data_IF_088238610048
#
_entry.id   IF_088238610048
#
_cell.length_a   1.000
_cell.length_b   1.000
_cell.length_c   1.000
_cell.angle_alpha   90.00
_cell.angle_beta   90.00
_cell.angle_gamma   90.00
#
_symmetry.space_group_name_H-M   'P 1'
#
loop_
_entity.id
_entity.type
_entity.pdbx_description
1 polymer ?
#
# COMPACT_ATOMS: atom_id res chain seq x y z
N UNK A 1 -38.56 -31.28 33.84
CA UNK A 1 -37.71 -31.00 32.46
C UNK A 1 -36.83 -29.92 32.53
N UNK A 2 -35.71 -30.96 32.16
CA UNK A 2 -34.11 -30.06 31.75
C UNK A 2 -34.07 -29.41 32.53
N UNK A 3 -33.38 -29.73 33.93
CA UNK A 3 -32.34 -28.47 34.70
C UNK A 3 -30.63 -28.91 33.94
N UNK A 4 -29.45 -28.05 33.95
CA UNK A 4 -28.66 -27.98 33.79
C UNK A 4 -27.48 -28.52 33.05
N UNK A 5 -27.77 -29.12 31.77
CA UNK A 5 -26.65 -30.53 30.53
C UNK A 5 -25.87 -29.31 30.59
N UNK A 6 -25.44 -28.29 30.87
CA UNK A 6 -24.40 -27.10 30.13
C UNK A 6 -23.14 -27.06 31.41
N UNK A 7 -23.11 -27.19 31.83
CA UNK A 7 -22.33 -27.08 32.82
C UNK A 7 -21.13 -28.79 33.18
N UNK A 8 -20.61 -29.44 31.67
CA UNK A 8 -19.74 -29.85 32.00
C UNK A 8 -18.57 -30.00 32.00
N UNK A 9 -17.81 -30.17 32.99
CA UNK A 9 -15.97 -29.73 33.42
C UNK A 9 -15.51 -31.41 32.67
N UNK A 10 -14.50 -30.77 31.57
CA UNK A 10 -14.00 -31.60 30.78
C UNK A 10 -12.86 -31.67 31.61
N UNK A 11 -11.74 -32.80 32.24
CA UNK A 11 -10.76 -33.22 32.70
C UNK A 11 -9.93 -33.86 31.92
N UNK A 12 -8.99 -33.43 31.42
CA UNK A 12 -7.43 -34.06 30.63
C UNK A 12 -6.32 -34.41 31.48
N UNK A 13 -6.44 -35.80 31.68
CA UNK A 13 -5.03 -35.95 32.39
C UNK A 13 -3.45 -36.69 31.57
N UNK A 14 -3.10 -36.24 31.94
CA UNK A 14 -1.57 -36.79 31.46
C UNK A 14 -1.08 -37.58 32.97
N UNK A 15 -1.45 -39.18 32.42
CA UNK A 15 -0.28 -40.27 33.06
C UNK A 15 0.58 -40.17 32.85
N UNK A 16 1.56 -40.96 32.72
CA UNK A 16 2.59 -41.46 32.70
C UNK A 16 2.29 -43.10 33.05
N UNK A 17 2.89 -43.29 31.36
CA UNK A 17 2.42 -44.89 31.01
C UNK A 17 3.01 -46.19 32.15
N UNK A 18 4.65 -45.99 32.52
CA UNK A 18 5.56 -46.64 33.49
C UNK A 18 5.29 -46.53 34.95
N UNK A 19 4.35 -45.73 34.97
CA UNK A 19 4.47 -45.68 37.16
C UNK A 19 2.64 -44.98 37.23
N UNK A 20 1.88 -45.19 36.29
CA UNK A 20 1.09 -44.44 36.79
C UNK A 20 0.31 -43.28 37.41
N UNK A 21 1.29 -42.71 37.30
CA UNK A 21 1.41 -41.12 38.30
C UNK A 21 0.71 -40.25 37.41
N UNK A 22 -0.13 -39.50 37.69
CA UNK A 22 -1.06 -38.22 37.54
C UNK A 22 -0.14 -37.27 37.59
N UNK A 23 0.88 -36.95 36.36
CA UNK A 23 1.58 -35.56 36.28
C UNK A 23 1.29 -34.20 35.82
N UNK A 24 0.22 -34.16 34.98
CA UNK A 24 -0.57 -32.87 35.14
C UNK A 24 -2.49 -33.41 34.61
N UNK A 25 -3.16 -32.41 35.82
CA UNK A 25 -4.46 -32.51 35.34
C UNK A 25 -5.22 -31.32 35.29
N UNK A 26 -5.84 -30.79 33.78
CA UNK A 26 -6.30 -29.49 33.38
C UNK A 26 -7.66 -29.51 33.26
N UNK A 27 -8.47 -28.84 33.91
CA UNK A 27 -10.05 -28.93 34.10
C UNK A 27 -10.25 -27.61 33.02
N UNK A 28 -11.31 -28.29 32.08
CA UNK A 28 -11.89 -27.04 31.25
C UNK A 28 -13.27 -27.18 31.00
N UNK A 29 -13.72 -25.97 31.30
CA UNK A 29 -15.59 -26.08 30.82
C UNK A 29 -15.05 -25.85 28.78
N UNK A 30 -16.71 -26.34 28.63
CA UNK A 30 -16.52 -26.47 27.13
C UNK A 30 -16.44 -24.90 26.67
N UNK A 31 -17.07 -23.61 27.00
CA UNK A 31 -17.23 -22.85 27.05
C UNK A 31 -16.05 -21.77 27.26
N UNK A 32 -14.95 -22.18 28.52
CA UNK A 32 -13.93 -22.06 28.58
C UNK A 32 -13.10 -22.02 27.85
N UNK A 33 -12.92 -22.76 26.85
CA UNK A 33 -12.03 -23.94 25.40
C UNK A 33 -12.17 -22.95 24.45
N UNK A 34 -13.48 -22.76 24.30
CA UNK A 34 -14.03 -22.04 23.12
C UNK A 34 -14.09 -20.38 23.47
N UNK A 35 -14.19 -19.58 24.69
CA UNK A 35 -13.28 -18.58 24.68
C UNK A 35 -11.71 -18.04 24.70
N UNK A 36 -11.62 -19.10 25.54
CA UNK A 36 -9.68 -19.16 24.99
C UNK A 36 -9.27 -19.10 23.55
N UNK A 37 -9.79 -20.11 22.75
CA UNK A 37 -9.86 -19.99 21.58
C UNK A 37 -10.18 -19.30 20.67
N UNK A 38 -11.23 -18.22 20.84
CA UNK A 38 -11.73 -17.19 20.58
C UNK A 38 -10.44 -15.67 20.45
N UNK A 39 -9.94 -15.64 21.87
CA UNK A 39 -9.34 -14.68 22.50
C UNK A 39 -7.53 -15.18 21.63
N UNK A 40 -7.52 -16.28 21.94
CA UNK A 40 -6.17 -16.66 20.98
C UNK A 40 -6.12 -15.73 19.42
N UNK A 41 -7.33 -16.04 18.94
CA UNK A 41 -7.31 -15.96 17.56
C UNK A 41 -7.37 -14.60 17.26
N UNK A 42 -8.30 -13.70 18.24
CA UNK A 42 -8.78 -11.83 18.34
C UNK A 42 -7.03 -11.57 18.24
N UNK A 43 -6.14 -12.13 19.87
CA UNK A 43 -4.61 -11.69 19.86
C UNK A 43 -3.85 -11.90 18.57
N UNK A 44 -4.16 -13.33 17.53
CA UNK A 44 -2.91 -13.27 16.49
C UNK A 44 -3.46 -12.71 15.71
N UNK A 45 -4.63 -12.46 15.27
CA UNK A 45 -5.11 -11.35 14.34
C UNK A 45 -4.13 -9.51 14.55
N UNK A 46 -5.09 -9.62 16.07
CA UNK A 46 -4.47 -8.17 16.22
C UNK A 46 -3.45 -7.89 15.95
N UNK A 47 -2.02 -8.97 16.64
CA UNK A 47 -0.74 -8.73 16.21
C UNK A 47 -0.55 -8.94 14.97
N UNK A 48 -0.94 -9.09 13.55
CA UNK A 48 -0.36 -9.63 12.65
C UNK A 48 -1.45 -8.04 12.02
N UNK A 49 -2.10 -7.86 12.05
CA UNK A 49 -2.74 -6.15 11.77
C UNK A 49 -1.51 -5.36 12.29
N UNK A 50 -1.03 -4.92 13.40
CA UNK A 50 -0.16 -4.68 14.40
C UNK A 50 0.93 -4.94 13.62
N UNK A 51 1.88 -6.15 13.16
CA UNK A 51 2.57 -6.24 12.71
C UNK A 51 2.82 -5.62 10.83
N UNK A 52 1.72 -5.68 10.16
CA UNK A 52 0.88 -4.95 8.95
C UNK A 52 1.31 -3.61 9.30
N UNK A 53 0.80 -3.06 10.36
CA UNK A 53 0.86 -1.36 10.67
C UNK A 53 2.32 -0.76 10.87
N UNK A 54 3.41 -1.67 11.67
CA UNK A 54 4.44 -1.20 11.86
C UNK A 54 5.36 -1.74 10.96
N UNK A 55 5.26 -2.46 9.71
CA UNK A 55 5.85 -3.01 9.05
C UNK A 55 5.58 -2.12 7.28
N UNK A 56 5.39 -1.55 7.05
CA UNK A 56 4.85 -0.52 6.39
C UNK A 56 4.74 -0.99 4.64
N UNK A 57 4.24 -2.35 4.42
CA UNK A 57 3.46 -2.99 3.41
C UNK A 57 2.67 -1.55 2.69
N UNK A 58 2.08 -0.68 3.42
CA UNK A 58 1.63 0.61 2.24
C UNK A 58 2.28 1.63 1.50
N UNK A 59 3.63 1.27 1.91
CA UNK A 59 4.35 1.77 0.57
C UNK A 59 4.17 0.85 -0.41
N UNK A 60 3.87 -0.47 -0.62
CA UNK A 60 4.19 -1.25 -1.70
C UNK A 60 2.86 -1.56 -1.98
N UNK A 61 1.80 -0.67 -2.15
CA UNK A 61 0.80 -1.12 -3.17
C UNK A 61 1.08 0.24 -4.04
N UNK A 62 1.39 -0.24 -5.47
CA UNK A 62 1.57 1.23 -6.12
C UNK A 62 0.36 1.81 -6.83
N UNK A 63 -0.51 2.51 -6.23
CA UNK A 63 -1.44 2.97 -6.62
C UNK A 63 -2.34 3.90 -5.39
N UNK A 64 -2.18 4.10 -4.46
CA UNK A 64 -2.88 5.14 -3.19
C UNK A 64 -1.99 6.39 -3.31
N UNK A 65 -2.92 7.42 -2.73
CA UNK A 65 -2.71 8.89 -2.50
C UNK A 65 -1.66 8.92 -1.45
N UNK A 66 -0.01 8.83 -1.59
CA UNK A 66 0.54 9.02 -0.31
C UNK A 66 0.82 10.57 -1.33
N UNK A 67 0.76 11.69 -0.01
CA UNK A 67 1.15 13.28 -0.60
C UNK A 67 2.38 13.52 -1.19
N UNK A 68 3.39 12.60 -1.18
CA UNK A 68 5.16 12.90 -1.40
C UNK A 68 4.41 11.91 -3.63
N UNK A 69 3.79 10.98 -3.68
CA UNK A 69 3.72 11.09 -4.67
C UNK A 69 3.06 11.89 -5.94
N UNK A 70 1.96 12.49 -5.26
CA UNK A 70 1.34 13.64 -6.07
C UNK A 70 2.54 15.33 -6.17
N UNK A 71 3.17 15.21 -5.15
CA UNK A 71 4.36 16.31 -5.07
C UNK A 71 5.31 15.93 -6.31
N UNK A 72 5.92 14.43 -6.75
CA UNK A 72 6.48 14.13 -7.76
C UNK A 72 5.98 13.96 -8.85
N UNK A 73 4.70 13.48 -8.87
CA UNK A 73 4.20 13.77 -10.23
C UNK A 73 3.93 14.96 -10.70
N UNK A 74 3.28 16.39 -9.42
CA UNK A 74 3.45 17.45 -9.78
C UNK A 74 5.05 18.24 -10.20
N UNK A 75 5.77 18.06 -9.50
CA UNK A 75 7.04 18.44 -10.07
C UNK A 75 7.87 18.05 -11.44
N UNK A 76 7.41 16.80 -11.74
CA UNK A 76 7.40 15.99 -12.91
C UNK A 76 6.56 16.80 -14.33
N UNK A 77 5.76 16.83 -13.64
CA UNK A 77 4.79 17.43 -14.94
C UNK A 77 5.06 19.14 -15.09
N UNK A 78 5.36 19.84 -14.17
CA UNK A 78 6.11 21.08 -14.56
C UNK A 78 7.49 20.70 -14.77
N UNK A 79 8.40 19.89 -15.16
CA UNK A 79 9.90 19.82 -15.81
C UNK A 79 9.32 19.20 -17.05
N UNK A 80 7.95 18.33 -17.42
CA UNK A 80 8.31 17.70 -18.53
C UNK A 80 7.34 19.17 -19.74
N UNK A 81 6.54 20.33 -18.56
CA UNK A 81 6.04 21.44 -19.48
C UNK A 81 6.81 22.22 -19.68
N UNK A 82 8.07 22.62 -19.29
CA UNK A 82 9.48 23.41 -19.71
C UNK A 82 10.03 22.81 -20.41
N UNK A 83 10.16 21.44 -20.43
CA UNK A 83 10.73 20.71 -21.42
C UNK A 83 10.46 20.92 -22.83
N UNK A 84 9.02 21.06 -23.01
CA UNK A 84 7.98 20.61 -24.31
C UNK A 84 8.10 22.28 -24.91
N UNK A 85 8.10 23.32 -23.91
CA UNK A 85 8.10 24.73 -24.28
C UNK A 85 9.90 25.11 -24.75
N UNK A 86 10.97 24.61 -24.53
CA UNK A 86 12.39 24.51 -24.48
C UNK A 86 12.30 23.63 -26.01
N UNK A 87 11.07 22.28 -26.24
CA UNK A 87 11.42 21.41 -27.28
C UNK A 87 11.02 22.33 -28.73
N UNK A 88 9.91 22.91 -28.59
CA UNK A 88 8.77 23.31 -29.55
C UNK A 88 9.30 24.73 -30.43
N UNK A 89 10.89 25.79 -29.03
CA UNK A 89 11.39 26.77 -29.70
C UNK A 89 12.68 26.28 -30.34
N UNK A 90 13.21 25.39 -29.95
CA UNK A 90 14.38 24.64 -31.00
C UNK A 90 13.92 24.01 -32.07
N UNK A 91 12.23 23.41 -32.21
CA UNK A 91 11.76 22.78 -33.51
C UNK A 91 11.97 24.07 -34.93
N UNK A 92 11.07 25.29 -34.02
CA UNK A 92 10.83 26.35 -34.32
C UNK A 92 12.54 27.33 -35.17
N UNK A 93 13.12 27.33 -34.24
CA UNK A 93 14.62 27.58 -34.90
C UNK A 93 15.40 26.75 -35.48
N UNK A 94 15.26 25.22 -36.43
CA UNK A 94 15.52 24.22 -36.62
C UNK A 94 14.78 24.84 -38.11
N UNK A 95 13.80 25.02 -38.41
CA UNK A 95 13.18 24.85 -39.18
C UNK A 95 13.02 26.09 -39.99
N UNK A 96 13.24 27.29 -39.17
CA UNK A 96 13.91 28.82 -39.67
C UNK A 96 15.07 28.20 -40.69
N UNK A 97 16.31 27.96 -39.77
CA UNK A 97 17.60 27.61 -40.14
C UNK A 97 17.43 26.52 -41.88
N UNK A 98 16.69 25.79 -41.54
CA UNK A 98 16.28 25.07 -42.64
C UNK A 98 15.47 25.72 -44.08
N UNK A 99 14.73 26.47 -43.54
CA UNK A 99 14.05 27.77 -44.77
C UNK A 99 15.11 28.63 -45.33
N UNK A 100 16.33 29.39 -43.97
CA UNK A 100 17.23 30.00 -44.68
C UNK A 100 18.37 29.66 -45.48
N UNK A 101 18.65 28.30 -45.33
CA UNK A 101 19.45 27.29 -46.20
C UNK A 101 18.40 26.98 -47.42
N UNK A 102 17.73 26.99 -47.57
CA UNK A 102 16.98 26.58 -48.56
C UNK A 102 16.31 28.33 -49.81
N UNK A 103 16.61 29.36 -49.16
CA UNK A 103 16.51 30.22 -49.48
C UNK A 103 15.33 31.10 -49.36
N UNK A 104 14.20 30.57 -48.69
CA UNK A 104 13.13 30.78 -48.17
C UNK A 104 12.62 31.76 -47.22
N UNK A 105 11.58 32.47 -47.31
CA UNK A 105 11.61 33.78 -46.17
C UNK A 105 11.36 33.02 -44.65
N UNK A 106 11.97 33.82 -43.89
CA UNK A 106 12.13 33.40 -42.44
C UNK A 106 10.73 33.71 -41.59
N UNK A 107 10.26 32.55 -40.76
CA UNK A 107 9.10 32.84 -39.79
C UNK A 107 9.68 33.64 -38.56
N UNK A 108 8.83 34.87 -38.54
CA UNK A 108 9.07 35.50 -37.12
C UNK A 108 8.90 34.35 -35.51
N UNK A 109 9.60 34.07 -35.43
CA UNK A 109 9.57 33.12 -34.10
C UNK A 109 8.69 33.81 -32.64
N UNK A 110 8.38 35.23 -32.67
CA UNK A 110 8.27 35.74 -31.56
C UNK A 110 6.71 36.40 -31.72
N UNK A 111 6.66 36.16 -32.91
CA UNK A 111 4.60 36.31 -33.43
C UNK A 111 3.87 35.24 -33.26
N UNK A 112 4.81 34.00 -33.09
CA UNK A 112 3.88 32.86 -33.05
C UNK A 112 3.58 32.37 -31.79
N UNK A 113 5.07 32.70 -30.40
CA UNK A 113 4.90 32.15 -29.12
C UNK A 113 4.10 33.16 -28.79
N UNK A 114 3.83 34.59 -29.51
CA UNK A 114 2.58 35.54 -28.05
C UNK A 114 1.19 34.81 -29.05
N UNK A 115 1.08 34.32 -29.59
CA UNK A 115 -0.13 34.02 -30.45
C UNK A 115 -0.57 32.56 -29.75
N UNK A 116 0.06 31.90 -29.24
CA UNK A 116 -0.05 30.15 -28.93
C UNK A 116 -0.26 30.96 -27.38
N UNK A 117 0.09 31.98 -26.25
CA UNK A 117 -0.36 31.94 -25.30
C UNK A 117 -1.44 32.89 -24.48
N UNK A 118 -2.55 32.94 -25.54
CA UNK A 118 -3.87 34.18 -25.62
C UNK A 118 -4.88 32.97 -25.65
#
# INVERSE_FOLDING_TARGET
MGKNKLNKVYRLTVTEDSTHREVRSLRFTRLGVVLTGITAFVVVLGSLYALIALTPLRTTIPGYPDAHFRRQAVDNAIKIDSLESALTRWKLYSENLSRVLSGDTTINIDSLLVSENE
#
